data_IF_708165153896
#
_entry.id   IF_708165153896
#
_cell.length_a   1.000
_cell.length_b   1.000
_cell.length_c   1.000
_cell.angle_alpha   90.00
_cell.angle_beta   90.00
_cell.angle_gamma   90.00
#
_symmetry.space_group_name_H-M   'P 1'
#
loop_
_entity.id
_entity.type
_entity.pdbx_description
1 polymer ?
#
# COMPACT_ATOMS: atom_id res chain seq x y z
N UNK A 1 -24.41 15.13 45.62
CA UNK A 1 -25.62 15.65 45.44
C UNK A 1 -26.32 15.93 47.02
N UNK A 2 -26.11 15.28 47.85
CA UNK A 2 -26.67 15.55 49.17
C UNK A 2 -25.82 16.20 49.84
N UNK A 3 -24.42 16.84 49.80
CA UNK A 3 -23.82 17.94 50.36
C UNK A 3 -24.25 19.50 50.01
N UNK A 4 -25.16 19.16 48.77
CA UNK A 4 -25.68 20.71 47.97
C UNK A 4 -27.08 20.73 49.24
N UNK A 5 -27.99 19.79 48.96
CA UNK A 5 -29.18 19.80 50.02
C UNK A 5 -29.12 19.47 51.44
N UNK A 6 -27.70 19.14 51.57
CA UNK A 6 -27.00 19.43 53.40
C UNK A 6 -27.07 21.08 53.52
N UNK A 7 -26.48 21.29 52.76
CA UNK A 7 -26.23 22.65 53.15
C UNK A 7 -27.23 23.95 52.31
N UNK A 8 -28.26 23.36 52.00
CA UNK A 8 -29.82 24.19 52.11
C UNK A 8 -30.50 23.61 53.18
N UNK A 9 -30.24 22.76 53.60
CA UNK A 9 -30.85 22.29 54.94
C UNK A 9 -30.96 23.19 55.97
N UNK A 10 -29.19 23.42 56.23
CA UNK A 10 -28.91 24.39 57.15
C UNK A 10 -29.75 26.03 56.58
N UNK A 11 -29.03 26.19 55.65
CA UNK A 11 -29.98 27.49 55.02
C UNK A 11 -31.22 27.79 55.20
N UNK A 12 -32.00 26.91 54.85
CA UNK A 12 -33.36 26.91 55.47
C UNK A 12 -33.39 27.35 56.93
N UNK A 13 -33.23 26.12 57.29
CA UNK A 13 -32.99 26.47 58.97
C UNK A 13 -32.95 27.63 59.54
N UNK A 14 -31.89 27.91 59.35
CA UNK A 14 -31.58 29.51 59.60
C UNK A 14 -32.68 30.83 58.99
N UNK A 15 -32.80 30.54 57.65
CA UNK A 15 -34.14 31.72 57.36
C UNK A 15 -35.52 31.71 57.65
N UNK A 16 -35.92 29.88 58.34
CA UNK A 16 -37.01 29.60 58.70
C UNK A 16 -36.91 30.30 60.14
N UNK A 17 -36.07 30.34 61.09
CA UNK A 17 -35.51 30.63 62.28
C UNK A 17 -36.21 31.52 63.14
N UNK A 18 -36.97 31.67 64.46
CA UNK A 18 -37.42 32.45 65.00
C UNK A 18 -36.83 33.23 65.37
N UNK A 19 -37.05 34.92 65.13
CA UNK A 19 -36.30 36.15 65.69
C UNK A 19 -36.98 35.68 67.44
N UNK A 20 -35.35 35.91 68.24
CA UNK A 20 -35.43 36.11 69.05
C UNK A 20 -36.24 37.64 70.36
N UNK A 21 -36.75 37.11 70.68
CA UNK A 21 -37.76 38.39 71.84
C UNK A 21 -37.05 39.49 72.36
N UNK A 22 -35.22 39.42 72.08
CA UNK A 22 -34.70 40.43 72.93
C UNK A 22 -33.25 40.11 71.97
N UNK A 23 -33.68 41.29 70.77
CA UNK A 23 -33.13 41.86 69.81
C UNK A 23 -32.79 40.84 68.55
N UNK A 24 -31.83 41.36 67.77
CA UNK A 24 -31.95 40.86 66.08
C UNK A 24 -31.51 39.62 65.50
N UNK A 25 -31.11 38.92 67.36
CA UNK A 25 -31.05 37.26 66.71
C UNK A 25 -31.50 36.41 66.49
N UNK A 26 -31.83 35.63 65.70
CA UNK A 26 -32.40 34.39 65.24
C UNK A 26 -31.88 33.13 66.50
N UNK A 27 -33.40 32.36 66.69
CA UNK A 27 -32.97 31.10 67.33
C UNK A 27 -32.87 29.54 66.58
N UNK A 28 -31.91 29.26 66.85
CA UNK A 28 -31.79 27.91 65.27
C UNK A 28 -31.94 26.60 66.76
N UNK A 29 -32.13 25.29 65.99
CA UNK A 29 -31.67 24.19 66.19
C UNK A 29 -30.42 23.90 66.30
N UNK A 30 -29.52 24.07 67.27
CA UNK A 30 -27.96 23.91 67.29
C UNK A 30 -27.50 22.20 66.98
N UNK A 31 -28.74 21.22 67.77
CA UNK A 31 -28.18 20.02 67.56
C UNK A 31 -28.59 19.57 66.29
N UNK A 32 -29.83 20.09 65.53
CA UNK A 32 -30.00 19.98 63.98
C UNK A 32 -28.75 20.04 62.81
N UNK A 33 -28.31 21.50 63.11
CA UNK A 33 -27.61 21.83 62.44
C UNK A 33 -26.23 21.41 62.43
N UNK A 34 -25.90 21.29 63.47
CA UNK A 34 -24.78 20.35 64.11
C UNK A 34 -24.59 18.79 63.47
N UNK A 35 -25.90 18.20 63.67
CA UNK A 35 -25.74 17.00 63.06
C UNK A 35 -25.64 17.32 60.96
N UNK A 36 -26.39 18.24 60.67
CA UNK A 36 -26.23 18.10 58.71
C UNK A 36 -24.27 18.47 58.83
N UNK A 37 -23.89 19.14 59.81
CA UNK A 37 -22.37 19.95 59.40
C UNK A 37 -21.55 18.47 59.91
N UNK A 38 -21.55 17.25 60.63
CA UNK A 38 -20.80 16.42 60.96
C UNK A 38 -21.16 15.31 59.47
N UNK A 39 -22.65 15.51 59.29
CA UNK A 39 -22.48 14.72 57.51
C UNK A 39 -22.07 15.28 57.13
N UNK A 40 -21.93 16.45 56.33
CA UNK A 40 -21.12 17.20 55.33
C UNK A 40 -19.50 17.05 55.66
N UNK A 41 -19.36 17.25 57.23
CA UNK A 41 -17.85 16.61 56.95
C UNK A 41 -17.22 15.75 56.72
N UNK A 42 -18.08 14.61 57.05
CA UNK A 42 -18.08 13.17 56.89
C UNK A 42 -17.44 12.96 55.28
N UNK A 43 -19.34 13.71 54.50
CA UNK A 43 -19.33 13.49 53.11
C UNK A 43 -18.19 14.06 51.91
N UNK A 44 -17.83 15.38 52.54
CA UNK A 44 -16.87 16.08 51.77
C UNK A 44 -15.81 15.70 51.04
N UNK A 45 -14.59 15.00 52.26
CA UNK A 45 -13.31 14.00 52.08
C UNK A 45 -13.78 13.30 50.96
N UNK A 46 -15.00 12.51 51.19
CA UNK A 46 -14.93 11.08 49.75
C UNK A 46 -15.33 11.80 48.64
N UNK A 47 -16.16 12.91 48.35
CA UNK A 47 -16.41 13.28 47.14
C UNK A 47 -15.14 14.22 46.48
N UNK A 48 -14.16 14.47 47.35
CA UNK A 48 -13.48 14.78 46.68
C UNK A 48 -12.45 14.23 46.17
N UNK A 49 -12.28 13.11 47.08
CA UNK A 49 -11.36 11.67 46.67
C UNK A 49 -11.89 11.47 45.52
N UNK A 50 -13.66 10.84 44.94
CA UNK A 50 -14.01 10.66 44.13
C UNK A 50 -13.96 11.53 42.68
N UNK A 51 -14.10 12.67 43.06
CA UNK A 51 -13.66 13.49 42.12
C UNK A 51 -12.01 13.47 41.52
N UNK A 52 -11.00 13.93 42.22
CA UNK A 52 -9.60 13.13 42.44
C UNK A 52 -9.25 11.67 41.04
N UNK A 53 -10.33 10.81 41.42
CA UNK A 53 -10.13 9.26 40.53
C UNK A 53 -10.54 9.74 39.42
N UNK A 54 -11.65 10.34 39.16
CA UNK A 54 -12.54 10.38 37.72
C UNK A 54 -11.37 11.72 36.98
N UNK A 55 -10.67 12.66 37.49
CA UNK A 55 -9.75 13.21 36.99
C UNK A 55 -8.52 12.22 36.74
N UNK A 56 -7.95 11.37 37.19
CA UNK A 56 -6.79 10.98 37.24
C UNK A 56 -7.26 9.83 35.92
N UNK A 57 -8.32 9.00 36.08
CA UNK A 57 -9.10 8.15 34.91
C UNK A 57 -9.04 8.83 33.81
N UNK A 58 -9.57 9.88 33.63
CA UNK A 58 -9.71 11.20 32.61
C UNK A 58 -8.27 11.47 31.54
N UNK A 59 -7.36 11.62 32.35
CA UNK A 59 -6.02 11.90 32.11
C UNK A 59 -5.35 10.02 31.08
N UNK A 60 -5.30 9.20 32.14
CA UNK A 60 -5.13 8.27 31.70
C UNK A 60 -5.96 7.38 30.21
N UNK A 61 -7.10 7.73 30.09
CA UNK A 61 -7.79 7.88 29.01
C UNK A 61 -7.22 8.56 27.82
N UNK A 62 -6.83 9.17 27.89
CA UNK A 62 -6.21 10.63 27.02
C UNK A 62 -5.01 10.51 26.63
N UNK A 63 -4.39 10.20 27.73
CA UNK A 63 -2.87 9.53 27.60
C UNK A 63 -2.84 8.16 26.65
N UNK A 64 -3.38 7.15 27.01
CA UNK A 64 -3.46 6.16 26.10
C UNK A 64 -4.19 6.48 24.86
N UNK A 65 -5.01 7.15 24.63
CA UNK A 65 -5.94 8.04 23.15
C UNK A 65 -4.49 8.11 22.54
N UNK A 66 -4.00 9.12 23.07
CA UNK A 66 -2.66 9.93 22.35
C UNK A 66 -1.54 8.82 22.12
N UNK A 67 -1.37 7.90 22.74
CA UNK A 67 -0.17 7.05 22.78
C UNK A 67 -0.68 6.22 21.73
N UNK A 68 -1.91 6.03 20.77
CA UNK A 68 -2.52 4.86 20.20
C UNK A 68 -2.76 5.54 18.93
N UNK A 69 -3.55 6.58 19.37
CA UNK A 69 -3.29 7.78 18.13
C UNK A 69 -1.73 7.93 17.29
N UNK A 70 -0.49 7.95 18.15
CA UNK A 70 0.95 8.29 17.57
C UNK A 70 1.13 6.48 17.11
N UNK A 71 0.93 5.64 17.50
CA UNK A 71 1.38 4.19 17.20
C UNK A 71 0.60 3.95 15.68
N UNK A 72 -0.65 4.05 15.25
CA UNK A 72 -1.56 4.63 13.99
C UNK A 72 -0.77 5.53 13.51
N UNK A 73 -0.24 6.74 13.58
CA UNK A 73 0.64 7.38 12.62
C UNK A 73 1.89 6.90 12.56
N UNK A 74 2.78 6.36 13.22
CA UNK A 74 4.10 5.39 12.93
C UNK A 74 3.77 4.42 12.46
N UNK A 75 2.32 3.76 12.29
CA UNK A 75 2.17 2.47 11.42
C UNK A 75 1.99 2.78 10.42
N UNK A 76 1.30 3.87 9.76
CA UNK A 76 1.05 4.41 8.33
C UNK A 76 2.06 4.77 7.42
N UNK A 77 2.92 5.15 8.00
CA UNK A 77 4.30 5.64 7.22
C UNK A 77 5.33 4.88 6.85
N UNK A 78 5.46 3.58 7.55
CA UNK A 78 6.02 1.95 7.41
C UNK A 78 4.75 1.83 6.11
N UNK A 79 3.77 1.28 6.53
CA UNK A 79 2.86 0.66 5.50
C UNK A 79 2.74 1.38 4.14
N UNK A 80 2.79 2.83 4.34
CA UNK A 80 2.68 3.68 3.21
C UNK A 80 4.18 3.19 2.41
N UNK A 81 5.04 2.94 2.51
CA UNK A 81 6.69 2.78 2.49
C UNK A 81 6.42 1.53 1.47
N UNK A 82 6.59 0.53 2.36
CA UNK A 82 6.67 -0.82 2.08
C UNK A 82 4.99 -0.50 0.66
N UNK A 83 3.93 -0.16 0.67
CA UNK A 83 3.17 0.09 -0.22
C UNK A 83 4.25 0.77 -1.64
N UNK A 84 4.32 1.70 -1.22
CA UNK A 84 4.96 2.48 -2.32
C UNK A 84 6.26 1.65 -3.33
N UNK A 85 7.07 1.15 -2.04
CA UNK A 85 8.40 -0.02 -2.51
C UNK A 85 7.51 -1.64 -3.71
N UNK A 86 6.69 -1.96 -2.97
CA UNK A 86 5.90 -2.75 -3.41
C UNK A 86 5.61 -2.49 -5.00
N UNK A 87 5.27 -1.37 -5.09
CA UNK A 87 4.06 -0.85 -6.69
C UNK A 87 5.62 -0.47 -7.34
N UNK A 88 6.44 0.15 -6.73
CA UNK A 88 7.67 0.51 -7.30
C UNK A 88 8.39 -0.77 -8.00
N UNK A 89 8.38 -1.73 -7.19
CA UNK A 89 9.23 -3.00 -7.82
C UNK A 89 8.26 -3.93 -9.23
N UNK A 90 7.12 -3.55 -8.67
CA UNK A 90 5.95 -3.95 -9.53
C UNK A 90 5.86 -3.92 -10.82
N UNK A 91 6.29 -1.99 -11.24
CA UNK A 91 6.11 -1.44 -12.22
C UNK A 91 7.51 -1.77 -13.13
N UNK A 92 8.71 -1.75 -12.31
CA UNK A 92 10.04 -1.96 -12.48
C UNK A 92 9.89 -4.03 -13.38
N UNK A 93 8.95 -4.67 -12.95
CA UNK A 93 8.82 -6.11 -13.47
C UNK A 93 7.89 -6.08 -14.59
N UNK A 94 6.75 -4.73 -14.72
CA UNK A 94 6.50 -5.04 -16.17
C UNK A 94 7.62 -4.06 -16.64
N UNK A 95 8.22 -2.95 -16.89
CA UNK A 95 9.35 -2.28 -17.53
C UNK A 95 10.22 -3.68 -17.95
N UNK A 96 10.43 -4.35 -16.99
CA UNK A 96 11.68 -5.44 -17.25
C UNK A 96 10.87 -6.43 -18.57
N UNK A 97 9.88 -7.06 -18.10
CA UNK A 97 9.08 -8.03 -18.58
C UNK A 97 8.75 -7.31 -20.21
N UNK A 98 7.79 -6.21 -20.59
CA UNK A 98 8.22 -5.37 -22.03
C UNK A 98 9.12 -5.61 -22.58
N UNK A 99 10.33 -5.18 -22.22
CA UNK A 99 11.84 -5.20 -22.49
C UNK A 99 12.49 -6.48 -23.01
N UNK A 100 12.33 -7.53 -22.46
CA UNK A 100 12.07 -8.69 -22.93
C UNK A 100 11.92 -9.34 -23.50
N UNK A 101 10.28 -8.88 -23.98
CA UNK A 101 9.20 -9.25 -24.91
C UNK A 101 9.67 -8.69 -26.33
N UNK A 102 10.11 -7.44 -25.97
CA UNK A 102 10.53 -6.45 -27.36
C UNK A 102 12.19 -7.17 -27.39
N UNK A 103 12.84 -7.36 -27.03
CA UNK A 103 14.21 -7.69 -27.09
C UNK A 103 14.17 -9.21 -27.47
N UNK A 104 13.20 -9.96 -27.20
CA UNK A 104 12.67 -11.42 -28.18
C UNK A 104 12.31 -11.49 -29.57
N UNK A 105 11.29 -10.34 -29.23
CA UNK A 105 10.40 -10.22 -30.92
C UNK A 105 11.62 -9.87 -32.09
N UNK A 106 12.42 -9.17 -31.17
CA UNK A 106 13.82 -7.82 -32.56
C UNK A 106 14.43 -9.38 -32.74
N UNK A 107 15.10 -10.36 -31.51
CA UNK A 107 16.12 -11.33 -31.94
C UNK A 107 14.87 -12.39 -32.99
N UNK A 108 13.84 -12.83 -32.68
CA UNK A 108 12.96 -13.73 -33.60
C UNK A 108 12.83 -12.95 -34.83
N UNK A 109 12.46 -11.86 -34.89
CA UNK A 109 12.63 -11.38 -36.36
C UNK A 109 14.10 -11.19 -36.89
N UNK A 110 15.19 -11.40 -36.65
CA UNK A 110 16.69 -11.29 -37.43
C UNK A 110 16.73 -12.61 -37.65
N UNK A 111 16.55 -13.86 -36.47
CA UNK A 111 16.59 -15.09 -37.02
C UNK A 111 16.14 -15.51 -38.22
N UNK A 112 14.45 -15.10 -38.07
CA UNK A 112 14.09 -15.08 -39.64
C UNK A 112 14.71 -14.73 -40.84
N UNK A 113 14.89 -13.63 -40.85
CA UNK A 113 15.28 -12.53 -41.71
C UNK A 113 16.78 -13.45 -42.48
N UNK A 114 17.67 -13.55 -41.34
CA UNK A 114 18.83 -14.12 -41.49
C UNK A 114 18.86 -15.91 -42.44
N UNK A 115 17.81 -16.14 -41.88
CA UNK A 115 17.23 -17.87 -42.16
C UNK A 115 17.25 -17.70 -43.62
N UNK A 116 16.12 -16.75 -44.13
CA UNK A 116 15.56 -16.45 -45.21
C UNK A 116 16.36 -16.04 -46.01
N UNK A 117 17.31 -15.00 -46.19
CA UNK A 117 18.76 -14.55 -46.78
C UNK A 117 19.77 -15.73 -47.09
N UNK A 118 19.84 -16.91 -46.03
CA UNK A 118 20.42 -17.94 -46.33
C UNK A 118 20.02 -19.01 -46.72
N UNK A 119 18.71 -19.28 -46.95
CA UNK A 119 18.22 -19.78 -48.04
C UNK A 119 18.31 -19.26 -49.59
N UNK A 120 18.13 -18.09 -49.55
CA UNK A 120 18.06 -17.38 -51.49
C UNK A 120 19.82 -17.59 -51.36
N UNK A 121 20.95 -16.99 -50.76
CA UNK A 121 22.17 -17.29 -51.22
C UNK A 121 22.23 -19.26 -51.40
N UNK A 122 22.10 -20.25 -50.48
CA UNK A 122 21.87 -21.40 -50.95
C UNK A 122 21.11 -21.65 -52.11
N UNK A 123 20.26 -21.67 -52.63
CA UNK A 123 19.48 -21.58 -54.05
C UNK A 123 19.41 -20.84 -55.15
N UNK A 124 20.54 -19.51 -55.04
CA UNK A 124 21.34 -19.22 -55.94
C UNK A 124 22.87 -19.69 -56.51
N UNK A 125 23.49 -20.10 -55.26
CA UNK A 125 24.76 -21.02 -55.33
C UNK A 125 24.08 -22.61 -55.92
N UNK A 126 22.73 -23.04 -55.61
CA UNK A 126 22.71 -24.04 -56.45
C UNK A 126 22.28 -23.87 -58.11
N UNK A 127 21.68 -22.88 -58.19
CA UNK A 127 21.17 -22.45 -59.78
C UNK A 127 23.08 -22.20 -60.50
N UNK A 128 23.64 -21.66 -59.98
CA UNK A 128 24.86 -21.45 -60.67
C UNK A 128 25.82 -22.86 -60.97
N UNK A 129 25.87 -23.40 -59.87
CA UNK A 129 25.73 -25.16 -60.09
C UNK A 129 25.40 -25.38 -61.60
N UNK A 130 24.25 -25.66 -61.44
CA UNK A 130 23.13 -26.01 -62.33
C UNK A 130 23.64 -25.72 -63.51
N UNK A 131 23.69 -24.35 -63.95
CA UNK A 131 24.06 -23.64 -65.37
C UNK A 131 25.54 -23.81 -65.77
N UNK A 132 26.64 -24.07 -64.33
CA UNK A 132 27.36 -24.51 -65.28
C UNK A 132 27.29 -26.13 -65.82
N UNK A 133 26.73 -26.72 -65.14
CA UNK A 133 26.57 -28.41 -65.54
C UNK A 133 25.88 -28.44 -66.62
N UNK A 134 25.30 -27.62 -67.21
CA UNK A 134 24.49 -27.44 -68.35
C UNK A 134 24.94 -27.15 -69.42
N UNK A 135 25.93 -26.15 -69.16
CA UNK A 135 26.76 -25.59 -69.98
C UNK A 135 27.97 -26.65 -70.96
N UNK A 136 27.97 -27.46 -69.22
CA UNK A 136 29.10 -28.85 -69.89
C UNK A 136 28.26 -29.98 -70.73
N UNK A 137 27.22 -30.16 -69.90
CA UNK A 137 26.48 -31.00 -71.10
C UNK A 137 26.35 -30.36 -72.18
N UNK A 138 25.73 -29.09 -72.48
CA UNK A 138 25.67 -28.49 -73.77
C UNK A 138 26.93 -28.83 -75.18
N UNK A 139 28.29 -28.33 -74.33
CA UNK A 139 29.58 -28.66 -74.94
C UNK A 139 29.79 -29.95 -75.44
N UNK A 140 29.46 -30.78 -74.62
CA UNK A 140 29.54 -32.40 -74.94
C UNK A 140 28.70 -32.68 -75.48
N UNK A 141 27.78 -32.34 -76.11
CA UNK A 141 26.63 -33.01 -77.02
C UNK A 141 26.63 -32.05 -78.66
N UNK A 142 27.45 -30.92 -78.33
CA UNK A 142 28.39 -30.13 -79.48
C UNK A 142 29.39 -30.92 -80.01
N UNK A 143 30.10 -31.73 -79.25
CA UNK A 143 31.32 -32.31 -79.38
C UNK A 143 30.69 -33.75 -80.13
N UNK A 144 29.79 -34.12 -79.62
CA UNK A 144 29.81 -35.67 -80.38
C UNK A 144 28.85 -35.21 -81.44
N UNK A 145 27.99 -34.38 -81.48
CA UNK A 145 27.30 -34.24 -83.00
C UNK A 145 28.38 -33.77 -83.99
N UNK A 146 29.23 -32.63 -83.59
CA UNK A 146 30.44 -32.82 -84.69
C UNK A 146 31.26 -34.00 -85.16
N UNK A 147 31.44 -35.09 -83.79
CA UNK A 147 32.61 -36.18 -83.87
C UNK A 147 31.66 -37.13 -85.15
N UNK A 148 30.71 -36.88 -84.99
CA UNK A 148 29.40 -38.06 -85.82
C UNK A 148 29.65 -37.31 -87.15
N UNK A 149 29.62 -36.14 -87.28
CA UNK A 149 29.43 -35.64 -88.85
C UNK A 149 30.62 -35.93 -89.44
N UNK A 150 31.72 -35.96 -88.57
CA UNK A 150 33.22 -36.28 -89.12
C UNK A 150 33.05 -37.33 -89.39
N UNK A 151 32.68 -38.52 -88.64
CA UNK A 151 32.62 -39.81 -88.80
C UNK A 151 31.97 -40.32 -89.88
N UNK A 152 31.25 -39.52 -90.43
CA UNK A 152 30.04 -39.56 -91.47
C UNK A 152 30.59 -39.41 -93.11
N UNK A 153 31.45 -38.75 -92.95
CA UNK A 153 31.88 -37.83 -94.03
C UNK A 153 33.32 -38.67 -94.20
N UNK A 154 33.64 -39.89 -93.45
CA UNK A 154 34.83 -40.33 -94.06
C UNK A 154 34.22 -41.09 -94.26
N UNK A 155 33.66 -41.65 -94.31
CA UNK A 155 33.02 -42.93 -95.10
C UNK A 155 32.27 -42.56 -96.67
N UNK A 156 32.36 -41.50 -97.07
CA UNK A 156 31.70 -40.82 -98.35
C UNK A 156 32.82 -41.10 -99.16
#
# INVERSE_FOLDING_TARGET
MKIFDLLNEIIEEVDNSRKSLFGNKKTIDVEFVLEILEEIKTALPDEIVYAQEVLDHKREIIDSAQAKAKNILDGVDTRLSELIEEHKVTQLAYEKANRVIDTAQKQAYEIRVNANDYAVNVLEDLSSYMKEYMDIIKENQSNFINKKNKDQAEFE
#
